data_IF_503128528340
#
_entry.id   IF_503128528340
#
_cell.length_a   1.000
_cell.length_b   1.000
_cell.length_c   1.000
_cell.angle_alpha   90.00
_cell.angle_beta   90.00
_cell.angle_gamma   90.00
#
_symmetry.space_group_name_H-M   'P 1'
#
loop_
_entity.id
_entity.type
_entity.pdbx_description
1 polymer ?
#
# COMPACT_ATOMS: atom_id res chain seq x y z
N UNK A 1 -1.28 22.08 19.57
CA UNK A 1 -2.90 21.19 19.75
C UNK A 1 -3.12 20.40 18.43
N UNK A 2 -3.05 19.17 18.82
CA UNK A 2 -3.45 18.40 17.66
C UNK A 2 -4.56 18.90 16.95
N UNK A 3 -4.57 18.74 14.98
CA UNK A 3 -6.17 18.71 14.66
C UNK A 3 -7.06 17.90 14.85
N UNK A 4 -7.18 16.24 14.97
CA UNK A 4 -7.12 15.26 14.93
C UNK A 4 -7.18 14.69 16.43
N UNK A 5 -8.49 14.82 17.23
CA UNK A 5 -8.41 13.92 18.69
C UNK A 5 -8.39 12.33 17.89
N UNK A 6 -7.58 12.07 18.38
CA UNK A 6 -7.64 10.19 18.45
C UNK A 6 -8.87 9.52 19.45
N UNK A 7 -10.15 9.09 18.41
CA UNK A 7 -11.11 8.65 19.13
C UNK A 7 -11.09 7.41 19.80
N UNK A 8 -11.74 7.31 20.84
CA UNK A 8 -11.99 6.19 21.57
C UNK A 8 -13.16 5.15 20.46
N UNK A 9 -12.81 4.24 20.55
CA UNK A 9 -13.46 3.23 19.85
C UNK A 9 -15.34 3.29 19.82
N UNK A 10 -15.45 3.66 21.03
CA UNK A 10 -16.66 3.54 21.61
C UNK A 10 -17.74 4.82 20.73
N UNK A 11 -16.60 6.22 20.52
CA UNK A 11 -17.10 6.87 20.00
C UNK A 11 -17.25 7.37 18.66
N UNK A 12 -17.00 6.41 17.74
CA UNK A 12 -17.10 5.93 16.12
C UNK A 12 -18.61 5.87 15.93
N UNK A 13 -18.69 6.68 15.03
CA UNK A 13 -20.31 6.04 14.09
C UNK A 13 -20.33 4.64 13.99
N UNK A 14 -21.59 3.88 14.25
CA UNK A 14 -21.74 2.77 14.36
C UNK A 14 -21.50 2.15 12.81
N UNK A 15 -21.21 2.23 11.60
CA UNK A 15 -21.08 2.42 10.43
C UNK A 15 -19.92 1.81 10.28
N UNK A 16 -18.87 2.45 11.40
CA UNK A 16 -17.59 2.09 11.31
C UNK A 16 -17.01 0.94 11.66
N UNK A 17 -17.73 0.20 12.64
CA UNK A 17 -17.58 -0.86 13.37
C UNK A 17 -17.14 -2.34 12.37
N UNK A 18 -18.17 -2.65 11.15
CA UNK A 18 -17.59 -4.09 10.91
C UNK A 18 -16.07 -3.34 9.96
N UNK A 19 -15.81 -2.68 9.81
CA UNK A 19 -14.85 -2.06 8.52
C UNK A 19 -13.57 -2.21 9.64
N UNK A 20 -13.50 -1.96 10.65
CA UNK A 20 -12.92 -1.97 11.89
C UNK A 20 -11.89 -3.44 12.33
N UNK A 21 -13.28 -4.10 12.47
CA UNK A 21 -13.25 -5.52 12.62
C UNK A 21 -12.49 -6.48 11.60
N UNK A 22 -13.11 -6.09 10.22
CA UNK A 22 -12.43 -6.25 8.88
C UNK A 22 -11.01 -5.86 9.04
N UNK A 23 -10.52 -4.93 9.73
CA UNK A 23 -9.21 -4.68 9.49
C UNK A 23 -8.24 -5.51 10.42
N UNK A 24 -9.18 -5.25 11.64
CA UNK A 24 -8.49 -6.55 12.49
C UNK A 24 -8.42 -8.06 11.82
N UNK A 25 -9.13 -8.43 11.34
CA UNK A 25 -9.44 -9.67 11.10
C UNK A 25 -8.27 -9.89 9.73
N UNK A 26 -8.03 -9.31 8.88
CA UNK A 26 -6.83 -8.96 7.78
C UNK A 26 -5.42 -8.71 8.19
N UNK A 27 -5.17 -8.31 9.02
CA UNK A 27 -4.05 -8.22 9.92
C UNK A 27 -3.78 -8.46 10.92
N UNK A 28 -4.93 -9.58 11.65
CA UNK A 28 -4.68 -10.66 12.70
C UNK A 28 -4.12 -9.99 13.84
N UNK A 29 -4.73 -8.62 14.41
CA UNK A 29 -4.27 -8.25 15.55
C UNK A 29 -5.60 -7.84 16.28
N UNK A 30 -5.68 -7.86 17.33
CA UNK A 30 -6.82 -7.35 18.38
C UNK A 30 -6.87 -5.65 18.39
N UNK A 31 -5.35 -4.73 18.63
CA UNK A 31 -5.56 -3.50 18.86
C UNK A 31 -5.19 -2.65 17.58
N UNK A 32 -5.91 -1.61 17.20
CA UNK A 32 -5.38 -1.14 16.03
C UNK A 32 -4.91 0.07 16.49
N UNK A 33 -3.87 0.38 15.35
CA UNK A 33 -2.89 1.91 15.83
C UNK A 33 -3.86 2.83 15.72
N UNK A 34 -3.66 4.13 16.36
CA UNK A 34 -4.28 5.37 16.57
C UNK A 34 -5.31 5.57 15.26
N UNK A 35 -4.04 5.77 14.50
CA UNK A 35 -4.10 6.10 12.89
C UNK A 35 -5.45 5.67 12.48
N UNK A 36 -5.85 4.08 12.56
CA UNK A 36 -6.73 3.55 12.14
C UNK A 36 -8.09 3.92 12.56
N UNK A 37 -8.17 4.17 13.85
CA UNK A 37 -9.28 4.96 14.64
C UNK A 37 -9.37 5.89 14.19
N UNK A 38 -8.79 7.21 13.57
CA UNK A 38 -8.80 7.91 13.24
C UNK A 38 -9.66 8.09 11.87
N UNK A 39 -9.37 6.79 11.18
CA UNK A 39 -10.25 6.64 10.03
C UNK A 39 -11.63 6.66 10.15
N UNK A 40 -11.88 6.01 11.01
CA UNK A 40 -13.28 5.50 11.73
C UNK A 40 -14.30 6.45 11.93
N UNK A 41 -13.66 7.98 12.43
CA UNK A 41 -14.52 8.82 11.99
C UNK A 41 -15.48 9.16 10.82
N UNK A 42 -14.66 8.84 9.33
CA UNK A 42 -15.37 9.21 8.70
C UNK A 42 -15.53 6.80 7.24
N UNK A 43 -16.40 6.25 7.73
CA UNK A 43 -16.92 5.31 8.16
C UNK A 43 -16.62 4.97 6.35
N UNK A 44 -17.55 5.62 5.72
CA UNK A 44 -17.16 5.76 3.95
C UNK A 44 -15.48 5.82 3.31
N UNK A 45 -14.84 6.24 3.86
CA UNK A 45 -13.36 6.29 3.84
C UNK A 45 -12.73 4.96 4.34
N UNK A 46 -12.68 4.88 5.25
CA UNK A 46 -12.60 3.52 5.66
C UNK A 46 -12.66 2.48 5.23
N UNK A 47 -14.02 2.62 4.89
CA UNK A 47 -14.93 1.02 3.98
C UNK A 47 -13.87 1.16 2.54
N UNK A 48 -13.49 1.97 1.66
CA UNK A 48 -13.08 2.31 0.37
C UNK A 48 -11.73 1.73 0.91
N UNK A 49 -10.58 2.25 1.74
CA UNK A 49 -9.38 1.96 2.20
C UNK A 49 -9.52 0.42 2.55
N UNK A 50 -10.34 -0.09 3.41
CA UNK A 50 -10.11 -1.59 3.56
C UNK A 50 -10.68 -2.77 2.52
N UNK A 51 -11.20 -2.14 1.72
CA UNK A 51 -11.87 -3.18 0.44
C UNK A 51 -10.64 -3.08 -0.33
N UNK A 52 -10.09 -1.52 -0.69
CA UNK A 52 -9.23 -1.96 -1.43
C UNK A 52 -7.81 -1.84 -0.95
N UNK A 53 -7.62 -2.48 0.52
CA UNK A 53 -6.19 -3.46 0.70
C UNK A 53 -6.45 -4.81 0.18
N UNK A 54 -8.09 -4.97 0.99
CA UNK A 54 -8.11 -6.56 0.40
C UNK A 54 -8.30 -6.66 -1.03
N UNK A 55 -8.13 -6.07 -1.85
CA UNK A 55 -8.58 -6.19 -3.19
C UNK A 55 -7.14 -6.29 -3.65
N UNK A 56 -6.24 -5.37 -3.56
CA UNK A 56 -5.28 -5.33 -3.96
C UNK A 56 -3.94 -5.21 -3.53
N UNK A 57 -3.31 -5.65 -2.01
CA UNK A 57 -2.46 -5.83 -1.21
C UNK A 57 -2.61 -7.37 -0.60
N UNK A 58 -3.87 -7.51 -0.12
CA UNK A 58 -3.52 -8.64 0.71
C UNK A 58 -3.57 -9.88 -0.09
N UNK A 59 -3.08 -10.94 0.33
CA UNK A 59 -2.87 -12.74 -0.29
C UNK A 59 -4.39 -12.87 -0.27
N UNK A 60 -5.13 -12.67 0.19
CA UNK A 60 -6.42 -13.28 -0.09
C UNK A 60 -6.99 -12.65 -1.35
N UNK A 61 -6.95 -11.71 -1.41
CA UNK A 61 -7.21 -11.30 -2.94
C UNK A 61 -6.89 -12.03 -4.07
N UNK A 62 -6.61 -13.27 -3.99
CA UNK A 62 -6.26 -14.62 -5.26
C UNK A 62 -6.32 -15.03 -6.47
N UNK A 63 -6.78 -13.64 -6.46
CA UNK A 63 -6.67 -13.47 -8.28
C UNK A 63 -6.09 -12.75 -8.84
N UNK A 64 -4.91 -12.09 -8.08
CA UNK A 64 -3.62 -11.40 -8.62
C UNK A 64 -2.86 -11.92 -10.07
N UNK A 65 -2.54 -10.96 -10.58
CA UNK A 65 -1.63 -11.55 -11.76
C UNK A 65 -0.19 -11.18 -11.52
N UNK A 66 -0.33 -10.80 -10.11
CA UNK A 66 1.24 -10.66 -9.38
C UNK A 66 1.13 -10.96 -7.89
N UNK A 67 2.21 -11.58 -7.63
CA UNK A 67 2.68 -12.66 -6.76
C UNK A 67 2.27 -11.32 -5.23
N UNK A 68 2.28 -11.70 -4.19
CA UNK A 68 1.71 -11.42 -2.92
C UNK A 68 3.02 -10.44 -2.18
N UNK A 69 4.23 -11.35 -2.60
CA UNK A 69 5.48 -10.34 -2.39
C UNK A 69 6.15 -9.28 -3.33
N UNK A 70 5.60 -9.58 -4.92
CA UNK A 70 5.78 -8.42 -5.72
C UNK A 70 4.91 -7.11 -5.38
N UNK A 71 3.89 -7.18 -4.96
CA UNK A 71 2.65 -6.26 -3.94
C UNK A 71 3.03 -5.53 -3.40
N UNK A 72 3.91 -6.04 -1.76
CA UNK A 72 4.44 -5.65 -1.08
C UNK A 72 5.56 -5.01 -1.03
N UNK A 73 6.46 -5.53 -1.77
CA UNK A 73 7.56 -4.56 -1.98
C UNK A 73 8.03 -3.62 -3.12
N UNK A 74 6.01 -3.61 -4.02
CA UNK A 74 6.18 -2.14 -4.71
C UNK A 74 5.68 -1.21 -3.99
N UNK A 75 4.92 -1.62 -2.78
CA UNK A 75 3.86 -0.63 -1.69
C UNK A 75 4.97 -0.31 -1.12
N UNK A 76 6.05 -0.77 -0.45
CA UNK A 76 7.24 -0.32 0.74
C UNK A 76 7.98 0.78 -0.28
N UNK A 77 8.08 0.63 -1.89
CA UNK A 77 8.69 1.77 -2.24
C UNK A 77 8.53 2.92 -2.85
N UNK A 78 7.03 2.54 -2.89
CA UNK A 78 6.43 3.95 -3.20
C UNK A 78 6.37 4.40 -1.97
N UNK A 79 6.00 3.76 -0.52
CA UNK A 79 6.16 4.17 0.62
C UNK A 79 7.75 5.13 1.06
N UNK A 80 8.44 4.29 0.50
CA UNK A 80 9.68 4.92 0.61
C UNK A 80 9.84 6.30 -0.09
N UNK A 81 9.26 6.21 -1.42
CA UNK A 81 9.77 7.48 -2.58
C UNK A 81 8.31 8.18 -1.91
N UNK A 82 7.77 8.33 -1.66
CA UNK A 82 6.58 9.40 -0.89
C UNK A 82 6.95 9.54 0.63
N UNK A 83 8.17 9.14 1.00
CA UNK A 83 8.32 9.46 2.68
C UNK A 83 6.94 9.60 3.43
N UNK A 84 6.46 8.14 3.01
CA UNK A 84 5.24 8.16 4.22
C UNK A 84 6.15 6.66 5.08
N UNK A 85 6.93 6.93 6.54
CA UNK A 85 7.15 7.03 7.51
C UNK A 85 6.49 5.51 7.85
N UNK A 86 5.32 5.79 8.48
CA UNK A 86 4.38 4.81 8.97
C UNK A 86 4.53 3.98 7.93
N UNK A 87 4.15 4.01 6.24
CA UNK A 87 3.54 3.47 5.87
C UNK A 87 4.55 2.17 5.71
N UNK A 88 6.22 2.76 5.28
CA UNK A 88 7.30 2.25 5.21
C UNK A 88 7.65 1.31 5.58
N UNK A 89 7.57 1.59 7.60
CA UNK A 89 8.02 1.08 8.34
C UNK A 89 6.80 -0.23 9.08
N UNK A 90 6.14 0.04 8.33
CA UNK A 90 4.94 -0.91 8.90
C UNK A 90 4.73 -2.13 7.04
N UNK A 91 5.57 -1.83 5.97
CA UNK A 91 5.41 -2.45 4.82
C UNK A 91 7.22 -3.05 5.20
N UNK A 92 8.05 -2.44 5.88
CA UNK A 92 9.68 -3.10 5.89
C UNK A 92 9.01 -4.47 7.23
N UNK A 93 8.93 -4.22 7.96
CA UNK A 93 8.45 -4.97 9.35
C UNK A 93 6.97 -5.92 8.71
N UNK A 94 6.42 -6.19 8.25
CA UNK A 94 5.64 -7.38 6.95
C UNK A 94 7.23 -8.32 6.28
N UNK A 95 7.54 -7.50 5.48
CA UNK A 95 8.55 -7.80 5.02
C UNK A 95 9.43 -8.81 5.32
N UNK A 96 10.22 -8.42 6.88
CA UNK A 96 11.08 -9.03 7.35
C UNK A 96 10.62 -10.51 8.10
N UNK A 97 8.96 -10.35 8.31
CA UNK A 97 8.26 -11.77 8.59
C UNK A 97 7.91 -12.68 7.52
N UNK A 98 8.31 -12.05 6.06
CA UNK A 98 8.24 -12.77 5.24
C UNK A 98 9.90 -13.41 4.63
N UNK A 99 10.77 -13.25 5.54
CA UNK A 99 12.11 -13.47 5.59
C UNK A 99 13.27 -12.93 4.77
N UNK A 100 12.54 -11.79 4.31
CA UNK A 100 13.82 -10.70 3.70
C UNK A 100 14.35 -10.13 5.47
N UNK A 101 15.75 -9.78 4.74
CA UNK A 101 16.57 -8.98 6.01
C UNK A 101 16.93 -6.98 5.67
N UNK A 102 17.10 -6.61 6.37
CA UNK A 102 17.32 -5.38 6.09
C UNK A 102 18.19 -4.99 5.32
N UNK A 103 19.33 -5.17 5.31
CA UNK A 103 20.21 -4.87 4.28
C UNK A 103 19.88 -4.98 2.89
N UNK A 104 18.97 -6.54 2.68
CA UNK A 104 18.62 -6.50 1.41
C UNK A 104 16.91 -5.07 0.67
N UNK A 105 16.26 -5.18 2.41
CA UNK A 105 15.36 -4.07 2.11
C UNK A 105 15.97 -2.64 1.85
N UNK A 106 16.70 -2.20 2.49
CA UNK A 106 17.82 -1.14 2.42
C UNK A 106 18.22 -0.90 0.83
N UNK A 107 19.09 -2.33 0.11
CA UNK A 107 19.19 -2.55 -0.76
C UNK A 107 18.66 -2.10 -2.21
N UNK A 108 17.04 -2.17 -1.87
CA UNK A 108 16.24 -2.50 -2.88
C UNK A 108 15.33 -1.02 -2.78
N UNK A 109 15.50 -0.27 -1.86
CA UNK A 109 15.08 1.14 -1.79
C UNK A 109 15.98 2.18 -2.47
N UNK A 110 17.36 1.39 -2.51
CA UNK A 110 18.91 2.48 -3.12
C UNK A 110 18.38 2.19 -4.82
N UNK A 111 18.20 0.74 -5.02
CA UNK A 111 17.94 0.31 -6.38
C UNK A 111 16.52 -1.17 -6.71
N UNK A 112 15.77 -0.66 -7.04
CA UNK A 112 14.77 -1.43 -7.49
C UNK A 112 14.80 -2.38 -8.51
N UNK A 113 16.29 -2.25 -9.58
CA UNK A 113 16.46 -3.34 -10.55
C UNK A 113 17.04 -4.40 -9.79
N UNK A 114 17.06 -4.49 -8.63
CA UNK A 114 17.91 -6.00 -8.12
C UNK A 114 16.91 -6.96 -7.33
N UNK A 115 15.64 -6.44 -7.33
CA UNK A 115 14.88 -7.29 -6.47
C UNK A 115 14.61 -8.64 -7.20
N UNK A 116 14.30 -9.82 -6.16
CA UNK A 116 14.76 -11.10 -6.42
C UNK A 116 13.73 -11.24 -7.27
N UNK A 117 13.11 -10.81 -8.34
CA UNK A 117 11.66 -11.42 -8.77
C UNK A 117 11.90 -11.52 -9.93
N UNK A 118 10.87 -12.72 -10.58
CA UNK A 118 10.83 -12.35 -12.06
C UNK A 118 10.34 -11.63 -12.76
N UNK A 119 11.02 -11.16 -14.06
CA UNK A 119 10.96 -10.17 -14.90
C UNK A 119 10.02 -9.27 -15.29
N UNK A 120 8.51 -10.67 -15.21
CA UNK A 120 7.22 -9.49 -15.39
C UNK A 120 6.75 -9.06 -14.19
N UNK A 121 7.19 -9.14 -12.88
CA UNK A 121 6.94 -8.81 -11.55
C UNK A 121 7.82 -7.53 -11.14
N UNK A 122 9.19 -8.01 -11.78
CA UNK A 122 10.13 -6.35 -12.02
C UNK A 122 9.70 -5.11 -12.71
N UNK A 123 9.00 -5.66 -13.64
CA UNK A 123 7.99 -4.41 -14.25
C UNK A 123 7.00 -3.88 -13.47
N UNK A 124 6.05 -5.18 -12.58
CA UNK A 124 5.40 -4.58 -12.32
C UNK A 124 5.63 -3.20 -10.67
N UNK A 125 6.13 -3.71 -10.61
CA UNK A 125 7.51 -3.11 -9.48
C UNK A 125 7.32 -1.41 -9.93
N UNK A 126 8.18 -1.39 -11.09
CA UNK A 126 9.10 -0.45 -12.30
C UNK A 126 7.87 -0.04 -12.27
N UNK A 127 6.69 -0.04 -12.61
CA UNK A 127 5.83 1.03 -13.63
C UNK A 127 4.85 1.17 -12.22
N UNK A 128 4.10 0.14 -10.86
CA UNK A 128 3.69 1.41 -10.15
C UNK A 128 4.56 2.40 -9.41
N UNK A 129 5.86 2.13 -8.92
CA UNK A 129 6.29 2.82 -8.89
C UNK A 129 6.42 4.26 -9.54
N UNK A 130 6.63 3.84 -10.66
CA UNK A 130 6.69 5.24 -11.92
C UNK A 130 5.22 6.35 -12.11
N UNK A 131 4.00 5.15 -11.93
CA UNK A 131 3.23 5.82 -11.87
C UNK A 131 2.60 6.56 -10.39
N UNK A 132 3.03 6.25 -9.24
CA UNK A 132 2.99 6.77 -7.79
C UNK A 132 3.88 7.83 -7.87
N UNK A 133 4.86 8.27 -8.69
CA UNK A 133 5.46 9.09 -8.37
C UNK A 133 5.47 10.35 -9.35
N UNK A 134 5.44 9.92 -10.45
CA UNK A 134 5.42 10.67 -11.39
C UNK A 134 4.46 9.79 -13.32
N UNK A 135 3.67 9.96 -13.23
CA UNK A 135 2.48 9.15 -13.60
C UNK A 135 2.67 10.16 -15.18
N UNK A 136 3.40 11.01 -15.47
CA UNK A 136 3.38 11.99 -16.88
C UNK A 136 4.40 11.16 -17.47
N UNK A 137 5.03 10.45 -16.98
CA UNK A 137 6.85 10.20 -17.64
C UNK A 137 6.45 8.55 -18.39
N UNK A 138 4.93 8.35 -18.35
CA UNK A 138 4.36 6.87 -19.24
C UNK A 138 4.34 7.05 -20.78
N UNK A 139 5.06 5.84 -21.43
CA UNK A 139 5.21 6.60 -22.55
C UNK A 139 4.36 5.40 -23.61
N UNK A 140 3.94 5.57 -24.67
CA UNK A 140 3.04 4.40 -25.50
C UNK A 140 4.53 3.02 -25.48
N UNK A 141 5.14 3.49 -25.63
CA UNK A 141 6.79 2.03 -25.63
C UNK A 141 6.66 1.08 -24.73
N UNK A 142 5.88 2.15 -23.16
CA UNK A 142 6.03 1.17 -21.87
C UNK A 142 5.23 0.23 -21.96
N UNK A 143 3.66 0.42 -22.81
CA UNK A 143 2.76 -0.48 -22.55
C UNK A 143 2.86 -1.71 -23.87
N UNK A 144 3.86 -1.31 -24.43
CA UNK A 144 4.55 -1.90 -25.83
C UNK A 144 5.44 -2.97 -24.77
N UNK A 145 6.41 -2.73 -23.76
CA UNK A 145 7.45 -3.11 -23.55
C UNK A 145 6.38 -4.17 -22.33
N UNK A 146 5.45 -4.43 -21.58
CA UNK A 146 4.68 -4.29 -20.92
C UNK A 146 4.06 -6.24 -22.03
N UNK A 147 3.33 -5.80 -23.29
CA UNK A 147 2.62 -6.38 -24.19
C UNK A 147 3.71 -7.70 -24.40
N UNK A 148 4.99 -7.37 -24.72
CA UNK A 148 5.71 -8.02 -25.01
C UNK A 148 6.03 -9.17 -24.00
N UNK A 149 6.44 -8.40 -22.98
CA UNK A 149 6.51 -9.41 -21.54
C UNK A 149 4.87 -10.25 -20.78
N UNK A 150 3.97 -10.34 -21.90
CA UNK A 150 3.31 -10.90 -21.41
C UNK A 150 1.85 -10.58 -20.61
N UNK A 151 2.22 -9.10 -20.03
CA UNK A 151 0.89 -8.55 -19.25
C UNK A 151 -0.07 -7.70 -19.77
N UNK A 152 -1.32 -9.00 -19.72
CA UNK A 152 -2.40 -8.31 -20.78
C UNK A 152 -2.89 -7.21 -20.10
N UNK A 153 -4.17 -6.68 -20.64
CA UNK A 153 -4.77 -5.29 -20.20
C UNK A 153 -5.27 -5.66 -18.76
N UNK A 154 -6.07 -6.45 -18.39
CA UNK A 154 -6.48 -6.83 -17.32
C UNK A 154 -4.87 -6.03 -16.15
N UNK A 155 -4.03 -6.67 -16.69
CA UNK A 155 -2.85 -6.86 -15.61
C UNK A 155 -2.51 -5.21 -16.03
N UNK A 156 -2.25 -4.85 -16.62
CA UNK A 156 -1.72 -3.46 -16.94
C UNK A 156 -3.21 -2.37 -15.86
N UNK A 157 -4.64 -2.68 -15.49
CA UNK A 157 -5.49 -1.84 -15.17
C UNK A 157 -5.27 -2.44 -13.88
N UNK A 158 -4.97 -3.68 -13.16
CA UNK A 158 -4.65 -4.03 -11.82
C UNK A 158 -3.30 -3.30 -11.01
N UNK A 159 -2.22 -2.92 -12.17
CA UNK A 159 -0.75 -2.47 -11.65
C UNK A 159 -0.93 -1.07 -12.21
N UNK A 160 -2.10 -0.48 -12.53
CA UNK A 160 -2.70 1.00 -12.53
C UNK A 160 -3.86 1.28 -10.94
N UNK A 161 -4.20 0.35 -11.20
CA UNK A 161 -5.23 0.47 -9.41
C UNK A 161 -4.43 0.30 -8.53
N UNK A 162 -3.30 -0.42 -8.39
CA UNK A 162 -2.39 -0.98 -6.88
C UNK A 162 -1.48 0.74 -7.16
N UNK A 163 -1.29 1.42 -8.22
CA UNK A 163 -0.24 2.73 -7.96
C UNK A 163 -1.45 3.60 -7.22
N UNK A 164 -2.45 3.62 -8.01
CA UNK A 164 -3.44 4.47 -7.21
C UNK A 164 -4.03 4.61 -6.02
N UNK A 165 -3.95 3.53 -5.58
CA UNK A 165 -4.29 2.64 -4.22
C UNK A 165 -3.04 3.27 -3.30
N UNK A 166 -2.10 3.12 -3.51
CA UNK A 166 -0.62 2.87 -2.80
C UNK A 166 -0.28 4.49 -2.55
N UNK A 167 -0.60 5.46 -3.21
CA UNK A 167 -0.79 6.57 -3.54
C UNK A 167 -1.86 7.39 -2.73
N UNK A 168 -3.50 6.90 -2.49
CA UNK A 168 -4.10 7.47 -1.60
C UNK A 168 -3.44 6.59 0.00
N UNK A 169 -3.41 5.44 -0.34
CA UNK A 169 -2.81 5.34 1.27
C UNK A 169 -1.68 6.12 1.73
N UNK A 170 -0.67 6.08 1.12
CA UNK A 170 0.38 6.89 1.77
C UNK A 170 0.04 8.91 2.17
N UNK A 171 -0.69 8.78 1.03
CA UNK A 171 -1.31 10.15 1.34
C UNK A 171 -1.82 10.36 2.48
N UNK A 172 -3.19 9.77 2.47
CA UNK A 172 -3.76 9.51 3.80
C UNK A 172 -3.16 8.69 5.15
N UNK A 173 -2.08 8.30 5.22
CA UNK A 173 -1.68 7.65 6.60
C UNK A 173 -0.78 9.16 6.96
N UNK A 174 0.03 9.44 6.05
CA UNK A 174 0.96 10.86 6.24
C UNK A 174 0.15 11.48 6.76
N UNK A 175 -1.07 12.20 5.97
CA UNK A 175 -2.14 13.72 6.46
C UNK A 175 -2.09 13.20 8.01
N UNK A 176 -2.95 12.03 8.35
CA UNK A 176 -3.58 11.54 9.25
C UNK A 176 -2.14 11.52 10.50
N UNK A 177 -1.06 10.97 10.12
CA UNK A 177 -0.36 10.75 11.26
C UNK A 177 0.30 12.68 11.91
N UNK A 178 0.19 13.21 10.80
CA UNK A 178 0.58 15.15 10.80
C UNK A 178 -0.36 15.15 11.79
N UNK A 179 -1.89 15.15 11.44
CA UNK A 179 -2.77 15.93 12.06
C UNK A 179 -3.09 15.03 13.83
N UNK A 180 -2.25 14.26 13.92
CA UNK A 180 -2.37 13.28 15.18
C UNK A 180 -1.41 13.60 16.06
N UNK A 181 -0.34 14.73 15.78
CA UNK A 181 0.97 15.08 16.26
C UNK A 181 0.68 15.82 17.02
N UNK A 182 0.43 16.13 18.32
CA UNK A 182 1.19 17.37 19.08
C UNK A 182 2.24 18.07 18.67
N UNK A 183 2.44 19.73 19.05
CA UNK A 183 3.33 20.15 18.35
C UNK A 183 4.33 20.12 19.62
#
# INVERSE_FOLDING_TARGET
MAFFDVPNEEDLPPEARPWLDELRRQRGVETLARSWLAYGRSPRILKARVTAEENLLNQSSGKSAFSWEARNLAFMLVAHARRCDGCFGGSRAHLMKLGFDEPALDGFCANPSVLPLPERERLFVKYVLQLATDPNQLQPKDFQEMAVQGLSQENVQEMIGFAAFAVFNTIFTTAASTALRDE
#
